data_IF_022711073790
#
_entry.id   IF_022711073790
#
_cell.length_a   1.000
_cell.length_b   1.000
_cell.length_c   1.000
_cell.angle_alpha   90.00
_cell.angle_beta   90.00
_cell.angle_gamma   90.00
#
_symmetry.space_group_name_H-M   'P 1'
#
loop_
_entity.id
_entity.type
_entity.pdbx_description
1 polymer ?
#
# COMPACT_ATOMS: atom_id res chain seq x y z
N UNK A 1 18.68 -7.67 5.80
CA UNK A 1 17.88 -7.50 5.17
C UNK A 1 18.00 -6.53 3.83
N UNK A 2 18.86 -5.80 3.92
CA UNK A 2 18.89 -5.05 2.85
C UNK A 2 19.81 -5.25 1.70
N UNK A 3 20.37 -6.73 1.71
CA UNK A 3 21.52 -6.92 1.04
C UNK A 3 20.88 -7.86 0.19
N UNK A 4 19.25 -8.30 0.18
CA UNK A 4 18.37 -9.32 0.01
C UNK A 4 18.03 -9.27 -1.72
N UNK A 5 18.45 -10.11 -2.99
CA UNK A 5 18.12 -10.26 -4.33
C UNK A 5 17.25 -11.28 -4.51
N UNK A 6 16.36 -11.56 -3.44
CA UNK A 6 14.94 -12.80 -3.80
C UNK A 6 13.27 -12.13 -3.90
N UNK A 7 14.06 -11.21 -3.36
CA UNK A 7 12.69 -10.28 -3.08
C UNK A 7 12.35 -8.83 -4.03
N UNK A 8 10.99 -8.70 -4.19
CA UNK A 8 10.70 -6.99 -4.62
C UNK A 8 10.51 -6.15 -3.43
N UNK A 9 10.03 -6.06 -2.33
CA UNK A 9 9.67 -5.83 -1.09
C UNK A 9 10.79 -4.91 -0.46
N UNK A 10 12.11 -4.71 -1.18
CA UNK A 10 13.06 -4.21 -0.53
C UNK A 10 12.59 -2.80 -0.29
N UNK A 11 11.98 -1.82 -0.93
CA UNK A 11 11.38 -0.50 -0.86
C UNK A 11 10.31 -0.43 0.72
N UNK A 12 8.91 -1.50 0.89
CA UNK A 12 8.81 -1.85 2.21
C UNK A 12 10.03 -2.25 3.17
N UNK A 13 10.73 -2.80 3.42
CA UNK A 13 11.97 -3.86 4.27
C UNK A 13 12.05 -2.26 4.73
N UNK A 14 12.89 -1.81 3.66
CA UNK A 14 14.12 -0.26 4.15
C UNK A 14 13.43 0.94 4.20
N UNK A 15 12.58 1.52 3.17
CA UNK A 15 12.73 3.04 3.36
C UNK A 15 11.48 3.24 4.52
N UNK A 16 11.04 2.43 5.52
CA UNK A 16 9.90 3.22 6.34
C UNK A 16 11.16 3.72 7.75
N UNK A 17 11.92 2.61 8.02
CA UNK A 17 13.01 2.95 8.99
C UNK A 17 14.42 3.59 8.84
N UNK A 18 14.86 2.62 7.69
CA UNK A 18 16.66 3.26 7.27
C UNK A 18 16.12 4.55 6.35
N UNK A 19 15.71 5.07 5.26
CA UNK A 19 15.42 6.11 4.81
C UNK A 19 15.04 7.23 5.81
N UNK A 20 14.50 7.01 6.72
CA UNK A 20 13.32 8.06 7.83
C UNK A 20 14.71 8.46 9.01
N UNK A 21 15.64 7.44 9.31
CA UNK A 21 16.54 7.45 10.10
C UNK A 21 17.74 8.59 9.65
N UNK A 22 17.89 8.15 8.02
CA UNK A 22 18.82 8.95 7.00
C UNK A 22 18.25 10.63 7.51
N UNK A 23 17.12 10.71 6.85
CA UNK A 23 16.74 11.96 6.56
C UNK A 23 16.62 12.53 7.69
N UNK A 24 16.10 12.41 9.15
CA UNK A 24 16.01 12.42 9.87
C UNK A 24 17.72 12.80 11.32
N UNK A 25 18.28 12.28 10.83
CA UNK A 25 19.48 11.99 12.10
C UNK A 25 20.98 12.19 11.05
N UNK A 26 21.03 11.93 9.56
CA UNK A 26 22.20 11.92 9.49
C UNK A 26 22.85 10.98 9.34
N UNK A 27 22.34 9.53 9.35
CA UNK A 27 22.86 8.20 9.44
C UNK A 27 23.68 7.73 8.02
N UNK A 28 24.71 8.17 8.13
CA UNK A 28 25.33 7.25 6.66
C UNK A 28 25.19 5.92 6.62
N UNK A 29 25.39 4.93 7.62
CA UNK A 29 25.24 3.57 7.61
C UNK A 29 23.23 3.08 7.21
N UNK A 30 22.80 3.91 7.95
CA UNK A 30 21.24 4.03 6.78
C UNK A 30 20.84 4.29 5.55
N UNK A 31 21.68 4.90 5.17
CA UNK A 31 21.81 5.62 3.78
C UNK A 31 22.55 4.37 2.93
N UNK A 32 23.32 4.04 3.18
CA UNK A 32 24.34 2.88 2.65
C UNK A 32 23.33 1.39 2.37
N UNK A 33 22.55 1.42 3.55
CA UNK A 33 21.80 0.39 3.09
C UNK A 33 20.15 0.57 2.41
N UNK A 34 20.16 1.95 2.75
CA UNK A 34 18.84 2.22 1.62
C UNK A 34 19.62 2.14 0.09
N UNK A 35 20.78 2.67 -0.47
CA UNK A 35 21.77 2.31 -1.28
C UNK A 35 21.40 1.13 -2.25
N UNK A 36 22.19 -0.13 -0.54
CA UNK A 36 22.33 -1.86 -0.92
C UNK A 36 21.06 -2.05 -1.46
N UNK A 37 20.10 -1.32 -1.00
CA UNK A 37 18.29 -2.10 -1.15
C UNK A 37 17.96 -1.84 -2.61
N UNK A 38 18.05 -0.29 -3.11
CA UNK A 38 18.12 -0.22 -4.05
C UNK A 38 18.75 -0.66 -5.68
N UNK A 39 19.93 -0.63 -5.32
CA UNK A 39 20.65 -1.62 -6.22
C UNK A 39 20.25 -3.49 -6.53
N UNK A 40 19.57 -3.79 -5.55
CA UNK A 40 19.04 -5.35 -5.08
C UNK A 40 18.14 -5.26 -5.76
N UNK A 41 16.96 -4.26 -5.34
CA UNK A 41 15.93 -4.10 -6.09
C UNK A 41 15.70 -4.19 -7.71
N UNK A 42 16.69 -3.03 -7.92
CA UNK A 42 17.14 -2.99 -9.55
C UNK A 42 17.62 -4.14 -10.50
N UNK A 43 18.43 -5.05 -9.24
CA UNK A 43 18.98 -6.55 -10.28
C UNK A 43 17.92 -7.30 -10.62
N UNK A 44 16.53 -6.91 -10.00
CA UNK A 44 15.84 -8.08 -10.58
C UNK A 44 15.02 -7.75 -11.80
N UNK A 45 15.10 -6.67 -12.22
CA UNK A 45 14.79 -5.60 -13.60
C UNK A 45 15.35 -6.80 -14.84
N UNK A 46 14.19 -6.47 -15.57
CA UNK A 46 14.28 -7.88 -16.90
C UNK A 46 13.74 -6.61 -17.72
N UNK A 47 15.03 -5.88 -18.89
CA UNK A 47 14.71 -5.30 -20.07
C UNK A 47 14.16 -5.61 -20.67
N UNK A 48 13.91 -6.88 -21.27
CA UNK A 48 12.66 -7.38 -22.23
C UNK A 48 11.50 -7.38 -21.89
N UNK A 49 11.56 -7.36 -20.58
CA UNK A 49 9.94 -7.64 -20.21
C UNK A 49 9.55 -6.37 -19.97
N UNK A 50 10.55 -5.51 -19.61
CA UNK A 50 10.50 -3.71 -18.91
C UNK A 50 9.37 -4.05 -17.22
N UNK A 51 10.05 -5.10 -16.81
CA UNK A 51 9.40 -5.42 -15.25
C UNK A 51 10.31 -5.59 -14.03
N UNK A 52 10.40 -5.70 -13.01
CA UNK A 52 11.02 -6.24 -11.98
C UNK A 52 10.59 -7.10 -11.33
N UNK A 53 11.36 -8.45 -11.16
CA UNK A 53 10.70 -9.73 -10.59
C UNK A 53 10.16 -9.75 -9.16
N UNK A 54 8.75 -10.25 -9.24
CA UNK A 54 8.61 -10.09 -7.91
C UNK A 54 9.15 -11.23 -6.57
N UNK A 55 8.76 -12.08 -7.33
CA UNK A 55 9.25 -13.32 -6.40
C UNK A 55 10.01 -14.20 -7.68
N UNK A 56 10.83 -15.08 -6.82
CA UNK A 56 11.43 -16.31 -7.52
C UNK A 56 10.94 -17.55 -7.26
N UNK A 57 9.61 -17.62 -6.59
CA UNK A 57 8.92 -19.01 -6.47
C UNK A 57 7.92 -18.66 -5.69
N UNK A 58 6.14 -19.13 -6.41
CA UNK A 58 5.06 -18.85 -5.87
C UNK A 58 4.20 -20.36 -5.66
N UNK A 59 3.96 -20.71 -4.77
CA UNK A 59 3.51 -22.11 -4.41
C UNK A 59 2.38 -22.18 -3.30
N UNK A 60 1.24 -22.90 -3.77
CA UNK A 60 0.45 -22.55 -3.02
C UNK A 60 -0.77 -24.40 -3.41
N UNK A 61 -1.71 -24.53 -3.06
CA UNK A 61 -2.23 -25.43 -2.87
C UNK A 61 -3.05 -25.59 -4.58
N UNK A 62 -3.03 -24.74 -5.66
CA UNK A 62 -3.58 -24.97 -6.79
C UNK A 62 -2.83 -24.75 -8.02
N UNK A 63 -0.97 -23.98 -7.84
CA UNK A 63 -0.13 -23.98 -8.58
C UNK A 63 1.81 -23.86 -7.97
N UNK A 64 2.68 -24.62 -8.37
CA UNK A 64 3.79 -24.82 -7.84
C UNK A 64 4.76 -23.80 -9.28
N UNK A 65 4.80 -22.72 -9.04
CA UNK A 65 5.73 -22.23 -9.99
C UNK A 65 6.94 -21.52 -9.49
N UNK A 66 8.53 -22.41 -9.92
CA UNK A 66 9.46 -22.30 -9.12
C UNK A 66 10.82 -22.30 -10.30
N UNK A 67 10.78 -22.29 -11.13
CA UNK A 67 11.74 -22.15 -12.24
C UNK A 67 11.61 -20.70 -12.86
N UNK A 68 12.57 -19.90 -12.41
CA UNK A 68 12.93 -18.83 -13.20
C UNK A 68 13.19 -18.35 -14.73
N UNK A 69 13.26 -19.06 -15.15
CA UNK A 69 13.84 -19.35 -16.98
C UNK A 69 12.40 -19.72 -17.62
N UNK A 70 11.38 -20.42 -16.65
CA UNK A 70 10.30 -20.70 -17.65
C UNK A 70 9.29 -19.16 -17.06
N UNK A 71 9.88 -18.90 -15.72
CA UNK A 71 8.34 -17.85 -15.34
C UNK A 71 9.02 -16.58 -14.53
N UNK A 72 8.04 -15.78 -14.96
CA UNK A 72 8.75 -14.46 -14.55
C UNK A 72 7.29 -13.61 -13.86
N UNK A 73 7.32 -13.33 -12.63
CA UNK A 73 6.38 -13.21 -11.96
C UNK A 73 6.13 -11.83 -11.48
N UNK A 74 4.89 -10.55 -12.02
CA UNK A 74 5.07 -9.12 -11.93
C UNK A 74 3.45 -9.22 -11.25
N UNK A 75 3.42 -9.17 -9.52
CA UNK A 75 2.44 -8.34 -8.95
C UNK A 75 2.21 -7.12 -8.57
N UNK A 76 0.99 -6.75 -8.08
CA UNK A 76 0.40 -5.08 -7.87
C UNK A 76 1.54 -4.41 -6.95
N UNK A 77 1.71 -4.92 -6.06
CA UNK A 77 2.51 -4.30 -5.10
C UNK A 77 3.67 -3.29 -5.03
N UNK A 78 4.20 -4.08 -6.29
CA UNK A 78 5.68 -3.98 -6.71
C UNK A 78 5.49 -2.33 -7.24
N UNK A 79 4.50 -1.85 -7.47
CA UNK A 79 4.35 -0.45 -7.40
C UNK A 79 4.84 0.96 -6.87
N UNK A 80 4.19 -0.24 -5.69
CA UNK A 80 4.99 0.94 -4.07
C UNK A 80 6.44 0.53 -3.98
N UNK A 81 7.16 -0.51 -3.97
CA UNK A 81 8.61 -0.76 -4.14
C UNK A 81 9.30 0.70 -5.23
N UNK A 82 8.91 1.02 -5.85
CA UNK A 82 9.73 1.24 -6.99
C UNK A 82 10.02 2.97 -6.31
N UNK A 83 9.25 3.95 -5.28
CA UNK A 83 10.10 4.77 -4.51
C UNK A 83 11.43 4.96 -4.18
N UNK A 84 11.56 3.45 -3.83
CA UNK A 84 13.04 3.20 -3.36
C UNK A 84 14.34 3.35 -4.70
N UNK A 85 13.84 3.06 -5.61
CA UNK A 85 14.60 3.11 -7.11
C UNK A 85 14.70 5.02 -7.43
N UNK A 86 13.09 5.56 -7.58
CA UNK A 86 13.12 7.13 -7.51
C UNK A 86 14.15 7.61 -6.48
N UNK A 87 13.88 7.48 -5.51
CA UNK A 87 14.78 8.19 -3.97
C UNK A 87 15.85 8.17 -4.50
N UNK A 88 16.54 7.45 -4.57
CA UNK A 88 18.10 6.92 -4.70
C UNK A 88 18.80 7.26 -6.16
N UNK A 89 17.76 7.57 -7.08
CA UNK A 89 18.13 7.93 -8.49
C UNK A 89 18.32 9.20 -8.29
N UNK A 90 17.18 10.29 -8.00
CA UNK A 90 17.59 11.24 -8.01
C UNK A 90 18.55 11.47 -6.84
N UNK A 91 19.03 10.97 -5.88
CA UNK A 91 20.02 11.47 -4.61
C UNK A 91 21.19 11.20 -5.67
N UNK A 92 21.23 10.43 -6.26
CA UNK A 92 22.59 10.03 -6.92
C UNK A 92 22.72 10.07 -7.67
N UNK A 93 21.85 10.58 -8.77
CA UNK A 93 21.83 10.79 -10.31
C UNK A 93 22.15 9.76 -11.18
N UNK A 94 21.53 8.58 -10.70
CA UNK A 94 21.71 7.55 -11.55
C UNK A 94 20.52 7.09 -12.57
N UNK A 95 20.31 7.71 -13.49
CA UNK A 95 19.40 7.19 -14.82
C UNK A 95 19.07 5.90 -14.95
N UNK A 96 19.65 5.19 -14.26
CA UNK A 96 19.45 3.23 -14.56
C UNK A 96 18.02 3.25 -13.83
N UNK A 97 18.51 3.80 -12.25
CA UNK A 97 17.37 3.77 -11.14
C UNK A 97 16.29 3.95 -11.83
N UNK A 98 16.39 5.43 -12.29
CA UNK A 98 14.91 6.20 -12.65
C UNK A 98 14.40 5.53 -14.11
N UNK A 99 15.20 4.94 -14.64
CA UNK A 99 14.53 4.68 -16.38
C UNK A 99 13.51 3.39 -15.44
N UNK A 100 14.37 2.33 -14.87
CA UNK A 100 13.63 0.90 -14.45
C UNK A 100 12.46 1.11 -13.33
N UNK A 101 12.31 2.25 -12.75
CA UNK A 101 11.31 3.01 -12.24
C UNK A 101 10.10 3.37 -12.44
N UNK A 102 10.51 4.23 -13.96
CA UNK A 102 9.62 4.31 -14.90
C UNK A 102 9.04 3.87 -16.22
N UNK A 103 9.57 2.53 -16.12
CA UNK A 103 9.52 1.51 -17.28
C UNK A 103 8.17 0.67 -16.82
N UNK A 104 8.65 0.00 -15.26
CA UNK A 104 8.13 -1.10 -14.85
C UNK A 104 6.56 -0.66 -15.16
N UNK A 105 6.17 0.85 -14.60
CA UNK A 105 4.69 0.82 -14.44
C UNK A 105 3.84 0.77 -15.32
N UNK A 106 4.86 1.31 -16.73
CA UNK A 106 4.10 0.71 -17.81
C UNK A 106 3.32 -0.66 -18.31
N UNK A 107 4.70 -1.13 -17.90
CA UNK A 107 4.42 -2.54 -18.18
C UNK A 107 2.93 -3.19 -17.25
N UNK A 108 3.34 -2.74 -15.92
CA UNK A 108 2.03 -2.98 -15.04
C UNK A 108 0.70 -2.23 -15.41
N UNK A 109 0.68 -1.15 -15.98
CA UNK A 109 -0.62 -0.93 -16.50
C UNK A 109 -1.14 -1.53 -17.85
N UNK A 110 -0.28 -1.79 -18.80
CA UNK A 110 -0.52 -2.54 -19.75
C UNK A 110 -1.63 -4.29 -19.72
N UNK A 111 -0.51 -5.16 -18.50
CA UNK A 111 -0.81 -6.31 -17.98
C UNK A 111 -1.53 -6.58 -17.05
N UNK A 112 -1.90 -5.71 -15.81
CA UNK A 112 -1.70 -5.95 -14.89
C UNK A 112 -3.29 -5.72 -14.70
N UNK A 113 -3.47 -4.24 -15.45
CA UNK A 113 -5.07 -3.39 -14.95
C UNK A 113 -5.89 -4.13 -15.63
N UNK A 114 -6.95 -3.93 -15.61
CA UNK A 114 -8.44 -4.33 -16.34
C UNK A 114 -8.92 -3.41 -17.39
N UNK A 115 -9.62 -3.17 -18.62
CA UNK A 115 -10.17 -2.32 -19.04
C UNK A 115 -10.88 -1.77 -18.17
N UNK A 116 -11.95 -1.68 -17.04
CA UNK A 116 -12.53 -1.02 -16.06
C UNK A 116 -11.51 -0.47 -14.98
N UNK A 117 -10.09 -0.91 -15.10
CA UNK A 117 -9.50 -0.22 -14.27
C UNK A 117 -9.54 -0.93 -12.78
N UNK A 118 -9.79 -2.08 -12.49
CA UNK A 118 -9.84 -3.16 -11.62
C UNK A 118 -8.76 -3.91 -11.95
N UNK A 119 -8.23 -4.09 -11.01
CA UNK A 119 -6.70 -5.15 -10.93
C UNK A 119 -6.70 -6.88 -10.70
N UNK A 120 -6.07 -7.32 -11.51
CA UNK A 120 -5.35 -8.43 -11.33
C UNK A 120 -4.02 -8.34 -10.26
N UNK A 121 -4.43 -9.27 -9.51
CA UNK A 121 -3.11 -9.21 -8.28
C UNK A 121 -1.93 -9.65 -9.28
N UNK A 122 -1.46 -10.82 -10.03
CA UNK A 122 -0.38 -11.11 -10.70
C UNK A 122 -0.52 -11.34 -11.99
N UNK A 123 0.70 -11.00 -12.60
CA UNK A 123 1.44 -11.42 -13.53
C UNK A 123 2.39 -12.20 -14.34
N UNK A 124 2.19 -13.46 -14.63
CA UNK A 124 3.63 -14.41 -15.21
C UNK A 124 4.02 -14.29 -16.69
N UNK A 125 4.60 -14.01 -16.87
CA UNK A 125 5.33 -13.80 -17.88
C UNK A 125 6.12 -15.10 -18.63
N UNK A 126 5.74 -15.31 -19.94
CA UNK A 126 7.45 -16.24 -20.21
C UNK A 126 8.80 -15.18 -20.58
N UNK A 127 9.70 -15.44 -19.84
CA UNK A 127 10.54 -14.72 -20.54
C UNK A 127 11.68 -15.29 -21.30
N UNK A 128 11.00 -15.78 -22.14
CA UNK A 128 11.93 -16.46 -23.15
C UNK A 128 11.10 -16.08 -24.38
N UNK A 129 9.82 -15.21 -24.42
CA UNK A 129 8.93 -14.98 -25.53
C UNK A 129 8.68 -13.37 -24.79
N UNK A 130 9.64 -12.23 -25.66
CA UNK A 130 9.38 -10.89 -24.56
C UNK A 130 7.73 -10.48 -25.13
N UNK A 131 7.39 -9.84 -24.32
CA UNK A 131 5.33 -9.12 -24.61
C UNK A 131 4.38 -10.26 -23.94
N UNK A 132 4.74 -11.37 -23.98
CA UNK A 132 3.94 -12.49 -23.91
C UNK A 132 3.57 -13.15 -22.27
N UNK A 133 2.46 -13.03 -21.98
CA UNK A 133 2.32 -13.04 -20.65
C UNK A 133 1.59 -14.89 -20.65
N UNK A 134 2.01 -15.78 -19.90
CA UNK A 134 1.54 -16.87 -19.72
C UNK A 134 0.04 -17.28 -18.63
N UNK A 135 0.01 -16.65 -17.87
CA UNK A 135 -1.20 -15.97 -17.11
C UNK A 135 -1.44 -15.30 -15.87
N UNK A 136 -2.70 -14.43 -15.71
CA UNK A 136 -3.13 -13.29 -15.10
C UNK A 136 -3.75 -14.39 -13.86
N UNK A 137 -3.44 -13.90 -12.22
CA UNK A 137 -3.57 -15.02 -11.50
C UNK A 137 -3.96 -13.83 -10.16
N UNK A 138 -4.12 -15.10 -9.09
CA UNK A 138 -4.14 -14.18 -7.54
C UNK A 138 -3.54 -15.51 -6.73
N UNK A 139 -2.74 -15.08 -6.04
CA UNK A 139 -2.57 -15.54 -4.58
C UNK A 139 -3.36 -15.19 -3.34
N UNK A 140 -3.66 -14.24 -3.14
CA UNK A 140 -4.41 -13.72 -1.72
C UNK A 140 -5.83 -13.07 -2.05
N UNK A 141 -6.50 -12.66 -3.17
CA UNK A 141 -7.95 -12.73 -3.27
C UNK A 141 -8.14 -13.76 -3.77
N UNK A 142 -9.88 -13.69 -4.01
CA UNK A 142 -10.69 -14.39 -4.05
C UNK A 142 -10.14 -15.39 -4.94
N UNK A 143 -10.09 -14.75 -6.39
CA UNK A 143 -10.04 -15.87 -7.71
C UNK A 143 -9.00 -14.79 -9.06
N UNK A 144 -9.03 -15.27 -9.83
CA UNK A 144 -7.90 -14.82 -10.84
C UNK A 144 -8.59 -13.73 -10.88
N UNK A 145 -10.11 -13.74 -11.64
CA UNK A 145 -10.58 -12.71 -12.15
C UNK A 145 -11.42 -11.67 -11.52
N UNK A 146 -11.51 -12.03 -9.89
CA UNK A 146 -12.07 -10.92 -8.81
C UNK A 146 -11.05 -9.72 -8.77
N UNK A 147 -11.53 -8.80 -7.60
CA UNK A 147 -10.45 -7.54 -7.13
C UNK A 147 -10.02 -7.46 -5.93
N UNK A 148 -9.39 -8.14 -5.78
CA UNK A 148 -8.70 -7.83 -4.33
C UNK A 148 -8.59 -6.64 -4.10
N UNK A 149 -8.96 -6.19 -2.99
CA UNK A 149 -9.24 -4.63 -2.39
C UNK A 149 -7.33 -3.97 -2.42
N UNK A 150 -7.09 -4.69 -1.28
CA UNK A 150 -5.21 -4.15 -1.27
C UNK A 150 -4.89 -4.31 -2.35
N UNK A 151 -5.13 -5.12 -3.48
CA UNK A 151 -4.31 -5.00 -4.37
C UNK A 151 -4.87 -3.30 -5.46
N UNK A 152 -5.51 -3.19 -5.17
CA UNK A 152 -6.54 -2.05 -6.47
C UNK A 152 -5.72 -1.03 -5.16
N UNK A 153 -5.80 -0.95 -4.16
CA UNK A 153 -4.97 -0.24 -3.23
C UNK A 153 -3.74 0.54 -3.40
N UNK A 154 -2.74 -0.76 -4.02
CA UNK A 154 -1.56 -0.55 -4.60
C UNK A 154 -1.68 0.23 -5.48
N UNK A 155 -2.46 -0.17 -6.56
CA UNK A 155 -2.40 0.68 -7.67
C UNK A 155 -2.56 2.21 -7.35
N UNK A 156 -4.00 2.49 -7.01
CA UNK A 156 -4.06 4.13 -6.36
C UNK A 156 -2.93 4.33 -6.23
N UNK A 157 -1.68 4.17 -4.83
CA UNK A 157 -1.14 4.56 -4.42
C UNK A 157 -0.02 4.36 -5.05
N UNK A 158 0.66 3.50 -5.89
CA UNK A 158 1.54 3.13 -6.38
C UNK A 158 1.84 3.74 -8.04
N UNK A 159 0.59 3.92 -8.69
CA UNK A 159 0.73 5.00 -9.51
C UNK A 159 0.58 6.38 -9.18
N UNK A 160 0.09 6.80 -8.33
CA UNK A 160 0.31 8.54 -8.45
C UNK A 160 1.39 8.44 -7.19
N UNK A 161 2.47 7.99 -6.28
CA UNK A 161 3.53 7.98 -6.62
C UNK A 161 4.48 8.43 -7.70
N UNK A 162 4.33 7.41 -8.64
CA UNK A 162 5.15 7.07 -10.13
C UNK A 162 4.59 8.66 -10.77
N UNK A 163 3.67 8.99 -10.68
CA UNK A 163 3.12 10.20 -11.33
C UNK A 163 4.11 11.54 -10.33
N UNK A 164 4.14 11.72 -8.89
CA UNK A 164 5.30 12.74 -8.13
C UNK A 164 6.19 12.63 -8.83
N UNK A 165 6.75 11.37 -8.89
CA UNK A 165 8.28 11.56 -9.67
C UNK A 165 8.75 12.02 -10.87
N UNK A 166 7.55 11.43 -11.85
CA UNK A 166 7.62 11.26 -13.68
C UNK A 166 7.01 12.93 -13.85
N UNK A 167 6.09 13.13 -13.02
CA UNK A 167 4.95 14.23 -13.83
C UNK A 167 4.20 13.71 -15.43
N UNK A 168 4.22 12.51 -15.33
CA UNK A 168 4.29 11.74 -16.82
C UNK A 168 2.38 11.44 -16.61
N UNK A 169 1.28 12.76 -17.16
CA UNK A 169 0.20 12.51 -16.80
C UNK A 169 -0.73 11.53 -16.69
N UNK A 170 -0.13 10.44 -17.84
CA UNK A 170 -0.57 8.70 -17.86
C UNK A 170 -0.73 8.10 -16.44
N UNK A 171 0.54 8.63 -15.35
CA UNK A 171 0.44 7.64 -14.48
C UNK A 171 -0.95 8.46 -13.78
N UNK A 172 -1.01 9.62 -13.71
CA UNK A 172 -2.11 10.17 -12.74
C UNK A 172 -3.43 9.76 -13.20
N UNK A 173 -3.65 9.76 -14.83
CA UNK A 173 -5.12 9.16 -15.15
C UNK A 173 -5.53 7.78 -14.68
N UNK A 174 -4.10 6.86 -14.93
CA UNK A 174 -4.33 5.84 -14.43
C UNK A 174 -4.60 5.62 -12.90
N UNK A 175 -4.11 6.81 -12.11
CA UNK A 175 -4.03 6.63 -10.18
C UNK A 175 -5.80 7.01 -10.15
N UNK A 176 -6.24 7.92 -10.95
CA UNK A 176 -7.56 8.13 -10.87
C UNK A 176 -8.53 7.33 -11.20
N UNK A 177 -8.31 6.77 -12.35
CA UNK A 177 -9.13 5.62 -12.94
C UNK A 177 -9.43 4.52 -11.86
N UNK A 178 -8.07 4.12 -11.39
CA UNK A 178 -8.23 3.03 -10.38
C UNK A 178 -9.00 3.45 -9.15
N UNK A 179 -9.02 4.16 -8.28
CA UNK A 179 -9.85 5.40 -7.57
C UNK A 179 -11.20 5.34 -7.64
N UNK A 180 -11.51 5.56 -8.62
CA UNK A 180 -12.67 5.74 -9.47
C UNK A 180 -13.30 4.42 -9.41
N UNK A 181 -12.90 3.51 -9.42
CA UNK A 181 -13.16 2.38 -9.42
C UNK A 181 -13.16 1.90 -8.35
N UNK A 182 -12.49 1.81 -7.28
CA UNK A 182 -12.36 1.45 -5.96
C UNK A 182 -13.74 2.17 -5.16
N UNK A 183 -13.47 3.66 -5.36
CA UNK A 183 -14.86 4.48 -4.58
C UNK A 183 -16.16 3.59 -5.28
N UNK A 184 -16.09 3.40 -6.41
CA UNK A 184 -17.30 3.08 -7.37
C UNK A 184 -17.73 2.08 -6.53
N UNK A 185 -17.00 0.61 -6.28
CA UNK A 185 -17.32 -0.55 -5.88
C UNK A 185 -17.57 -0.35 -4.12
N UNK A 186 -16.94 0.80 -3.14
CA UNK A 186 -17.39 1.08 -1.96
C UNK A 186 -18.87 1.62 -2.20
N UNK A 187 -19.51 2.76 -3.04
CA UNK A 187 -20.25 2.98 -2.79
C UNK A 187 -21.49 2.38 -3.53
N UNK A 188 -21.81 0.89 -4.24
CA UNK A 188 -21.74 0.11 -4.63
C UNK A 188 -22.40 -0.73 -3.12
N UNK A 189 -21.23 -1.19 -2.02
CA UNK A 189 -21.73 -1.88 -1.33
C UNK A 189 -22.53 -1.11 -0.21
N UNK A 190 -22.58 0.26 0.10
CA UNK A 190 -23.49 1.06 0.47
C UNK A 190 -24.92 0.39 0.22
N UNK A 191 -25.47 0.74 -1.16
CA UNK A 191 -26.82 0.44 -1.20
C UNK A 191 -27.00 -0.98 -0.96
N UNK A 192 -26.78 -1.88 -0.66
CA UNK A 192 -26.89 -3.23 -0.01
C UNK A 192 -26.68 -3.19 1.18
N UNK A 193 -27.99 -2.46 1.93
CA UNK A 193 -28.66 -2.50 3.08
C UNK A 193 -28.27 -2.95 3.58
N UNK A 194 -27.47 -2.64 5.55
CA UNK A 194 -27.16 -2.23 6.59
C UNK A 194 -25.43 -2.48 7.21
N UNK A 195 -24.49 -1.97 6.36
CA UNK A 195 -23.48 -1.37 6.74
C UNK A 195 -23.63 -0.19 7.30
N UNK A 196 -22.92 -0.37 8.54
CA UNK A 196 -22.61 1.23 9.34
C UNK A 196 -21.28 2.04 8.89
N UNK A 197 -20.26 1.46 7.69
CA UNK A 197 -19.25 1.65 7.10
C UNK A 197 -18.94 1.24 5.93
N UNK A 198 -19.42 2.01 5.22
CA UNK A 198 -19.62 1.68 3.59
C UNK A 198 -17.99 1.70 3.01
N UNK A 199 -17.52 2.81 3.81
CA UNK A 199 -16.24 3.36 3.23
C UNK A 199 -14.80 2.22 3.40
N UNK A 200 -14.99 1.83 4.23
CA UNK A 200 -13.77 0.66 4.85
C UNK A 200 -13.84 -0.73 3.99
N UNK A 201 -13.35 -0.81 2.91
CA UNK A 201 -13.29 -1.96 1.91
C UNK A 201 -13.41 -3.52 2.63
N UNK A 202 -14.15 -4.18 1.87
CA UNK A 202 -14.02 -5.54 1.87
C UNK A 202 -13.19 -5.92 1.49
N UNK A 203 -12.01 -7.73 1.49
CA UNK A 203 -11.26 -8.30 1.35
C UNK A 203 -10.89 -7.74 0.05
N UNK A 204 -12.02 -8.51 -0.68
CA UNK A 204 -12.08 -8.80 -2.19
C UNK A 204 -13.62 -8.24 -2.56
N UNK A 205 -13.73 -7.73 -3.45
CA UNK A 205 -14.55 -7.07 -4.43
C UNK A 205 -15.56 -7.92 -4.67
N UNK A 206 -15.28 -9.13 -5.31
CA UNK A 206 -15.96 -9.92 -5.95
C UNK A 206 -16.02 -11.49 -5.11
N UNK A 207 -15.83 -11.05 -3.72
CA UNK A 207 -15.80 -12.35 -2.85
C UNK A 207 -17.48 -12.29 -2.64
N UNK A 208 -18.27 -13.50 -2.71
CA UNK A 208 -19.52 -13.33 -1.88
C UNK A 208 -19.34 -13.14 -0.64
N UNK A 209 -20.21 -12.33 0.06
CA UNK A 209 -20.59 -12.12 1.42
C UNK A 209 -22.08 -13.07 1.58
N UNK A 210 -21.41 -13.51 2.64
CA UNK A 210 -21.98 -14.74 3.69
C UNK A 210 -23.30 -13.95 4.62
N UNK A 211 -23.03 -12.91 5.12
CA UNK A 211 -23.59 -11.95 5.87
C UNK A 211 -23.05 -10.45 5.44
N UNK A 212 -23.90 -9.72 4.85
CA UNK A 212 -23.35 -8.80 4.52
C UNK A 212 -23.27 -7.37 5.85
N UNK A 213 -23.72 -8.24 6.98
CA UNK A 213 -23.80 -7.17 8.26
C UNK A 213 -22.21 -7.56 8.67
N UNK A 214 -21.77 -8.84 8.67
CA UNK A 214 -20.26 -9.16 9.09
C UNK A 214 -19.28 -9.41 7.91
N UNK A 215 -19.50 -8.49 6.71
CA UNK A 215 -18.44 -8.62 5.76
C UNK A 215 -17.32 -8.95 5.96
N UNK A 216 -16.75 -9.65 5.65
CA UNK A 216 -14.75 -9.76 5.76
C UNK A 216 -14.37 -8.36 5.10
N UNK A 217 -13.47 -7.86 6.14
CA UNK A 217 -12.81 -6.38 5.72
C UNK A 217 -11.42 -6.56 5.47
N UNK A 218 -11.06 -5.27 5.05
CA UNK A 218 -9.23 -5.24 5.17
C UNK A 218 -9.13 -3.89 5.12
N UNK A 219 -9.30 -3.38 6.59
CA UNK A 219 -8.67 -2.29 7.28
C UNK A 219 -7.20 -1.53 6.21
N UNK A 220 -6.23 -2.63 6.10
CA UNK A 220 -5.40 -1.69 5.43
C UNK A 220 -5.33 -1.64 4.04
N UNK A 221 -6.36 -2.21 3.03
CA UNK A 221 -6.60 -1.77 1.52
C UNK A 221 -7.05 0.03 1.56
N UNK A 222 -8.16 0.24 2.89
CA UNK A 222 -8.94 1.05 2.71
C UNK A 222 -7.32 2.08 3.55
N UNK A 223 -6.55 2.44 4.17
CA UNK A 223 -5.44 2.90 4.69
C UNK A 223 -4.63 3.38 3.76
N UNK A 224 -4.58 2.23 2.68
CA UNK A 224 -3.39 2.54 1.32
C UNK A 224 -4.34 3.44 0.50
N UNK A 225 -5.57 2.96 0.31
CA UNK A 225 -6.53 3.87 -0.68
C UNK A 225 -6.67 5.30 -0.49
N UNK A 226 -6.66 5.51 0.85
CA UNK A 226 -6.57 6.80 1.29
C UNK A 226 -5.58 7.49 1.02
N UNK A 227 -4.27 6.86 1.51
CA UNK A 227 -3.12 7.08 1.42
C UNK A 227 -2.71 7.86 0.23
N UNK A 228 -2.89 7.11 -1.12
CA UNK A 228 -3.39 6.99 -2.74
C UNK A 228 -3.78 8.31 -3.18
N UNK A 229 -5.08 8.06 -2.32
CA UNK A 229 -5.81 9.76 -2.88
C UNK A 229 -5.69 10.66 -2.35
N UNK A 230 -4.36 10.93 -1.21
CA UNK A 230 -4.04 11.98 -0.30
C UNK A 230 -3.24 12.42 -1.53
N UNK A 231 -2.55 11.56 -2.27
CA UNK A 231 -1.24 11.80 -3.03
C UNK A 231 -1.77 12.33 -4.52
N UNK A 232 -3.25 11.83 -4.83
CA UNK A 232 -3.55 12.53 -6.44
C UNK A 232 -4.24 13.74 -6.00
N UNK A 233 -4.93 14.08 -4.65
CA UNK A 233 -5.44 15.50 -4.70
C UNK A 233 -4.23 16.39 -4.28
N UNK A 234 -2.65 16.39 -3.83
CA UNK A 234 -2.10 16.80 -3.93
C UNK A 234 -1.38 17.11 -5.28
N UNK A 235 -1.03 15.92 -6.79
CA UNK A 235 -1.12 16.09 -7.85
C UNK A 235 -2.30 17.22 -8.38
N UNK A 236 -3.26 17.37 -8.15
CA UNK A 236 -4.19 17.80 -8.84
C UNK A 236 -4.23 19.43 -8.44
N UNK A 237 -3.58 19.39 -7.11
CA UNK A 237 -3.47 21.07 -6.46
C UNK A 237 -2.34 21.73 -7.72
N UNK A 238 -1.29 20.62 -7.74
CA UNK A 238 -0.05 21.49 -8.33
C UNK A 238 -0.27 21.40 -10.31
N UNK A 239 -1.49 20.74 -10.49
CA UNK A 239 -1.66 21.21 -12.14
C UNK A 239 -2.33 22.46 -12.51
N UNK A 240 -1.66 22.75 -13.81
CA UNK A 240 -2.88 23.80 -14.57
C UNK A 240 -4.16 23.24 -14.94
N UNK A 241 -5.02 24.76 -14.86
CA UNK A 241 -6.78 24.45 -15.23
C UNK A 241 -6.40 23.28 -16.81
N UNK A 242 -6.02 24.07 -17.62
CA UNK A 242 -6.15 23.32 -18.70
C UNK A 242 -5.76 21.22 -18.66
N UNK A 243 -4.68 21.72 -18.05
CA UNK A 243 -4.28 19.75 -17.55
C UNK A 243 -5.55 19.29 -16.56
N UNK A 244 -6.15 20.45 -15.90
CA UNK A 244 -7.19 19.37 -14.89
C UNK A 244 -8.21 19.11 -15.93
N UNK A 245 -8.69 19.87 -16.95
CA UNK A 245 -9.59 20.01 -18.26
C UNK A 245 -9.61 18.86 -19.22
N UNK A 246 -8.46 18.04 -19.07
CA UNK A 246 -7.82 17.14 -19.93
C UNK A 246 -7.83 15.31 -19.08
N UNK A 247 -8.25 15.56 -17.88
CA UNK A 247 -8.74 14.97 -16.83
C UNK A 247 -9.77 14.17 -17.36
N UNK A 248 -9.89 12.62 -17.23
CA UNK A 248 -11.49 12.08 -17.59
C UNK A 248 -12.04 12.23 -16.58
N UNK A 249 -13.45 12.82 -16.79
CA UNK A 249 -14.24 13.11 -15.91
C UNK A 249 -14.57 11.58 -15.01
N UNK A 250 -14.78 11.92 -13.58
CA UNK A 250 -14.99 11.16 -12.45
C UNK A 250 -16.58 10.45 -12.81
N UNK A 251 -16.99 10.02 -13.02
CA UNK A 251 -18.45 9.06 -12.77
C UNK A 251 -19.27 8.79 -11.79
N UNK A 252 -18.30 8.79 -11.14
CA UNK A 252 -18.93 7.88 -9.63
C UNK A 252 -18.51 9.20 -8.08
N UNK A 253 -17.85 10.23 -8.50
CA UNK A 253 -18.28 11.13 -7.34
C UNK A 253 -19.20 12.41 -7.88
N UNK A 254 -20.10 12.74 -6.84
CA UNK A 254 -21.14 14.30 -7.34
C UNK A 254 -19.96 15.76 -7.34
N UNK A 255 -18.86 15.31 -6.77
CA UNK A 255 -17.87 16.87 -7.20
C UNK A 255 -16.44 16.60 -7.88
N UNK A 256 -16.47 16.90 -8.75
CA UNK A 256 -15.23 16.48 -9.52
C UNK A 256 -13.87 16.41 -9.05
N UNK A 257 -13.46 14.96 -8.43
CA UNK A 257 -12.46 14.46 -7.90
C UNK A 257 -11.99 15.20 -6.64
N UNK A 258 -12.74 15.04 -5.54
CA UNK A 258 -12.70 15.04 -4.52
C UNK A 258 -11.84 14.45 -3.25
N UNK A 259 -10.92 13.92 -4.45
CA UNK A 259 -9.91 12.96 -3.62
C UNK A 259 -9.36 12.82 -2.04
N UNK A 260 -9.35 13.84 -1.72
CA UNK A 260 -9.27 14.40 0.00
C UNK A 260 -10.46 13.83 0.97
N UNK A 261 -11.50 14.48 0.57
CA UNK A 261 -13.05 14.10 1.06
C UNK A 261 -13.48 12.46 1.02
N UNK A 262 -12.79 11.80 0.21
CA UNK A 262 -12.99 10.25 0.04
C UNK A 262 -12.11 9.50 1.27
N UNK A 263 -11.07 10.33 0.80
CA UNK A 263 -9.13 9.71 1.69
C UNK A 263 -10.12 9.70 3.36
N UNK A 264 -10.67 11.31 3.39
CA UNK A 264 -11.15 11.02 4.94
C UNK A 264 -11.80 10.57 5.23
N UNK A 265 -12.73 10.03 4.62
CA UNK A 265 -13.92 9.25 5.06
C UNK A 265 -13.97 7.79 4.66
N UNK A 266 -12.49 7.42 4.61
CA UNK A 266 -12.32 5.57 4.32
C UNK A 266 -11.61 5.74 5.83
N UNK A 267 -11.01 6.67 6.60
CA UNK A 267 -10.00 6.70 7.26
C UNK A 267 -11.04 6.81 8.34
N UNK A 268 -11.88 7.19 8.39
CA UNK A 268 -13.06 7.79 9.72
C UNK A 268 -13.81 6.08 9.82
N UNK A 269 -14.28 5.93 8.58
CA UNK A 269 -14.75 4.23 8.63
C UNK A 269 -14.09 3.27 9.29
N UNK A 270 -12.84 3.09 8.92
CA UNK A 270 -11.80 2.53 9.01
C UNK A 270 -11.41 2.47 10.88
N UNK A 271 -11.37 3.82 10.90
CA UNK A 271 -11.24 4.02 12.51
C UNK A 271 -12.28 3.71 13.61
N UNK A 272 -13.42 3.72 13.16
CA UNK A 272 -14.56 3.54 13.26
C UNK A 272 -14.85 2.11 13.82
N UNK A 273 -14.79 1.22 12.89
CA UNK A 273 -14.61 -0.11 12.26
C UNK A 273 -13.76 -0.99 12.98
N UNK A 274 -12.72 -0.40 12.68
CA UNK A 274 -11.39 -1.39 13.47
C UNK A 274 -10.63 -0.63 14.39
N UNK A 275 -10.40 0.71 15.36
CA UNK A 275 -9.82 0.84 16.10
C UNK A 275 -9.51 -0.08 17.23
N UNK A 276 -8.52 -0.42 17.51
CA UNK A 276 -8.39 -0.99 18.80
C UNK A 276 -8.91 -0.13 20.19
N UNK A 277 -9.96 -0.71 20.96
CA UNK A 277 -10.51 0.28 21.74
C UNK A 277 -9.90 0.11 23.57
N UNK A 278 -9.14 -1.60 23.41
CA UNK A 278 -8.46 -2.14 25.06
C UNK A 278 -6.95 -1.28 24.43
N UNK A 279 -7.00 0.05 24.78
CA UNK A 279 -5.75 0.81 25.12
C UNK A 279 -4.69 0.70 25.97
N UNK A 280 -3.60 0.01 25.80
CA UNK A 280 -2.60 0.77 27.00
C UNK A 280 -2.62 1.98 27.60
N UNK A 281 -2.84 1.65 29.00
CA UNK A 281 -2.87 2.56 29.92
C UNK A 281 -1.90 3.00 31.01
N UNK A 282 -1.33 4.25 31.34
CA UNK A 282 -0.43 4.81 32.31
C UNK A 282 -1.07 4.97 33.56
N UNK A 283 -1.40 4.01 34.78
CA UNK A 283 -1.67 4.06 35.68
C UNK A 283 -0.76 4.84 36.61
N UNK A 284 -0.75 5.75 37.24
CA UNK A 284 -0.31 6.62 38.95
C UNK A 284 0.13 5.54 39.72
N UNK A 285 1.13 5.40 40.25
CA UNK A 285 1.41 4.73 41.13
C UNK A 285 0.78 4.85 42.74
N UNK A 286 0.44 3.63 43.42
CA UNK A 286 -0.49 3.87 44.59
C UNK A 286 -0.25 4.37 46.14
N UNK A 287 0.94 4.84 46.26
CA UNK A 287 1.96 5.54 46.70
C UNK A 287 3.13 6.21 45.90
N UNK A 288 3.09 7.78 46.57
CA UNK A 288 4.03 8.99 46.75
C UNK A 288 4.99 8.44 47.64
N UNK A 289 6.24 8.01 46.97
CA UNK A 289 7.17 7.79 48.45
C UNK A 289 7.77 9.05 48.72
N UNK A 290 7.62 9.58 49.64
CA UNK A 290 8.14 10.56 50.31
C UNK A 290 9.62 9.99 51.02
N UNK A 291 10.90 10.31 49.87
CA UNK A 291 12.14 10.25 50.80
C UNK A 291 12.55 11.48 50.95
N UNK A 292 12.84 11.74 52.34
CA UNK A 292 13.12 12.82 52.43
C UNK A 292 14.30 13.57 52.56
N UNK A 293 15.20 13.47 51.31
CA UNK A 293 16.61 14.27 51.25
C UNK A 293 16.16 14.92 49.92
N UNK A 294 16.41 16.05 50.04
CA UNK A 294 17.00 17.27 49.02
C UNK A 294 17.49 15.95 47.65
N UNK A 295 16.49 17.06 46.62
CA UNK A 295 17.44 17.54 45.38
C UNK A 295 17.43 15.87 44.28
N UNK A 296 16.07 15.26 44.38
CA UNK A 296 15.84 14.09 43.32
C UNK A 296 14.55 14.05 42.55
N UNK A 297 14.79 14.19 41.37
CA UNK A 297 13.81 14.10 40.01
C UNK A 297 12.45 12.95 40.34
N UNK A 298 11.62 13.49 40.12
CA UNK A 298 10.81 12.67 40.46
C UNK A 298 10.49 11.46 40.02
N UNK A 299 10.67 10.29 39.87
CA UNK A 299 10.81 8.72 39.09
C UNK A 299 9.02 8.57 39.35
N UNK A 300 8.51 9.12 38.34
CA UNK A 300 7.38 8.43 38.54
C UNK A 300 7.45 7.09 37.83
N UNK A 301 7.21 5.88 38.42
CA UNK A 301 7.17 4.71 38.77
C UNK A 301 5.67 4.37 38.09
N UNK A 302 5.48 4.84 36.96
CA UNK A 302 4.20 4.83 36.19
C UNK A 302 4.26 2.96 36.09
N UNK A 303 2.87 2.31 36.71
CA UNK A 303 2.53 1.51 36.09
C UNK A 303 1.58 0.95 34.68
N UNK A 304 2.37 0.51 34.11
CA UNK A 304 1.71 0.15 32.15
C UNK A 304 1.17 -1.03 32.75
N UNK A 305 -0.76 -0.96 32.36
CA UNK A 305 -1.32 -1.38 31.88
C UNK A 305 -1.23 -1.75 30.36
N UNK A 306 -0.88 -3.12 30.05
CA UNK A 306 -0.48 -3.07 28.58
C UNK A 306 -1.45 -3.65 28.14
N UNK A 307 -2.05 -3.61 26.94
CA UNK A 307 -3.33 -3.90 25.76
C UNK A 307 -3.20 -4.94 25.32
N UNK A 308 -4.29 -6.27 24.98
CA UNK A 308 -4.47 -7.13 25.00
C UNK A 308 -4.20 -7.69 23.03
N UNK A 309 -3.86 -6.54 22.74
CA UNK A 309 -3.91 -6.41 21.14
C UNK A 309 -2.69 -5.46 20.77
N UNK A 310 -1.61 -6.22 20.21
CA UNK A 310 -0.06 -5.00 19.98
C UNK A 310 -0.80 -4.32 18.84
N UNK A 311 -1.40 -4.54 17.83
CA UNK A 311 -1.81 -3.23 16.55
C UNK A 311 -2.84 -2.27 16.50
N UNK A 312 -2.65 -0.94 16.12
CA UNK A 312 -4.04 -0.22 15.92
C UNK A 312 -5.19 -0.54 15.37
N UNK A 313 -4.99 -1.16 14.53
CA UNK A 313 -6.03 -1.26 13.50
C UNK A 313 -5.96 -3.04 13.62
N UNK A 314 -7.71 -3.52 13.59
CA UNK A 314 -7.68 -4.69 13.50
C UNK A 314 -8.45 -4.86 12.45
N UNK A 315 -9.06 -5.91 12.01
CA UNK A 315 -10.47 -6.57 10.90
C UNK A 315 -9.03 -6.49 9.61
N UNK A 316 -7.92 -6.53 9.52
CA UNK A 316 -7.43 -6.84 8.14
C UNK A 316 -7.01 -8.09 7.79
N UNK A 317 -6.95 -8.21 6.54
CA UNK A 317 -6.70 -9.66 5.93
C UNK A 317 -5.98 -9.97 4.76
N UNK A 318 -4.63 -10.58 5.66
CA UNK A 318 -3.39 -10.71 4.83
C UNK A 318 -3.68 -11.60 3.58
N UNK A 319 -4.23 -12.48 3.96
CA UNK A 319 -4.49 -13.73 2.63
C UNK A 319 -5.96 -14.85 2.76
N UNK A 320 -7.04 -14.72 2.54
CA UNK A 320 -7.96 -16.01 2.53
C UNK A 320 -8.27 -16.31 1.40
N UNK A 321 -7.52 -16.48 0.39
CA UNK A 321 -7.52 -17.05 -0.63
C UNK A 321 -7.69 -18.86 -0.27
N UNK A 322 -8.11 -19.60 -0.85
CA UNK A 322 -8.82 -20.75 -0.53
C UNK A 322 -7.49 -21.85 -1.03
N UNK A 323 -6.96 -21.28 -1.75
CA UNK A 323 -5.80 -22.19 -2.10
C UNK A 323 -4.62 -21.83 -1.44
N UNK A 324 -4.74 -20.94 -0.40
CA UNK A 324 -3.87 -20.74 0.63
C UNK A 324 -2.90 -21.77 1.51
N UNK A 325 -1.86 -21.76 1.46
CA UNK A 325 -1.13 -22.48 2.53
C UNK A 325 -1.73 -22.16 3.81
N UNK A 326 -1.52 -21.05 4.40
CA UNK A 326 -2.02 -19.99 5.31
C UNK A 326 -3.16 -18.85 4.82
N UNK A 327 -3.63 -18.81 5.88
CA UNK A 327 -5.15 -18.04 5.52
C UNK A 327 -4.96 -17.27 6.91
N UNK A 328 -4.78 -15.70 6.61
CA UNK A 328 -5.07 -14.75 8.00
C UNK A 328 -5.74 -13.58 7.48
N UNK A 329 -6.67 -13.51 8.81
CA UNK A 329 -8.08 -13.03 7.99
C UNK A 329 -8.08 -12.15 9.64
N UNK A 330 -8.69 -10.84 9.80
CA UNK A 330 -9.13 -10.48 10.82
C UNK A 330 -8.32 -10.23 12.03
N UNK A 331 -7.14 -9.45 11.89
CA UNK A 331 -5.72 -9.49 12.59
C UNK A 331 -5.05 -8.53 12.48
N UNK A 332 -4.41 -7.64 13.27
CA UNK A 332 -3.57 -6.76 13.54
C UNK A 332 -2.08 -6.80 12.02
N UNK A 333 -2.53 -5.79 11.59
CA UNK A 333 -1.06 -5.34 10.75
C UNK A 333 -0.46 -4.56 11.14
N UNK A 334 1.27 -4.80 11.06
CA UNK A 334 1.88 -3.25 11.48
C UNK A 334 1.97 -2.42 10.68
N UNK A 335 2.14 -3.17 9.07
CA UNK A 335 2.34 -1.95 7.85
C UNK A 335 0.86 -0.95 7.95
N UNK A 336 -0.36 -1.56 8.18
CA UNK A 336 -1.53 -0.60 8.19
C UNK A 336 -1.53 0.16 9.19
N UNK A 337 -1.06 -0.12 10.78
CA UNK A 337 -0.62 0.77 11.53
C UNK A 337 0.68 1.97 11.27
N UNK A 338 1.23 1.56 10.22
CA UNK A 338 2.57 2.43 9.48
C UNK A 338 1.73 3.31 8.72
N UNK A 339 0.64 3.09 8.09
CA UNK A 339 0.27 3.62 6.87
C UNK A 339 -0.52 4.62 7.32
N UNK A 340 -1.56 4.06 8.66
CA UNK A 340 -1.98 4.87 8.95
C UNK A 340 -1.75 6.13 9.80
N UNK A 341 -0.46 6.05 10.46
CA UNK A 341 0.16 7.13 11.11
C UNK A 341 0.56 8.30 10.28
N UNK A 342 1.50 7.08 9.13
CA UNK A 342 1.77 8.20 7.65
C UNK A 342 0.51 8.94 6.99
N UNK A 343 -0.38 8.54 7.29
CA UNK A 343 -1.44 9.94 6.42
C UNK A 343 -1.80 11.04 7.24
N UNK A 344 -2.23 10.35 8.99
CA UNK A 344 -1.66 11.76 9.65
C UNK A 344 -0.41 12.60 9.23
N UNK A 345 0.15 12.02 9.50
CA UNK A 345 1.60 12.70 8.96
C UNK A 345 1.65 13.68 8.01
N UNK A 346 1.24 12.96 7.09
CA UNK A 346 1.14 14.06 5.74
C UNK A 346 -0.01 14.94 5.56
N UNK A 347 -1.01 15.15 6.31
CA UNK A 347 -2.15 16.34 6.39
C UNK A 347 -1.45 17.02 7.41
N UNK A 348 -0.64 16.61 8.70
CA UNK A 348 0.01 17.68 9.41
C UNK A 348 1.44 18.85 8.50
N UNK A 349 1.67 17.52 7.58
CA UNK A 349 3.02 18.10 6.73
C UNK A 349 1.81 19.46 5.91
N UNK A 350 0.65 18.99 5.51
CA UNK A 350 -0.32 20.05 4.59
C UNK A 350 -0.82 21.42 4.96
N UNK A 351 -1.30 21.27 6.37
CA UNK A 351 -1.56 22.42 7.44
C UNK A 351 -3.09 22.34 7.77
N UNK A 352 -3.31 20.82 7.49
CA UNK A 352 -4.51 19.97 8.12
C UNK A 352 -4.45 20.08 9.61
N UNK A 353 -3.51 19.83 10.29
CA UNK A 353 -3.87 19.43 11.58
C UNK A 353 -2.68 20.83 12.76
#
# INVERSE_FOLDING_TARGET
>A
MASRTDTHDMGFIVQPALQRDWELTGNVQSLQAVKRAAYALASRYNADIGAIRSWDQAVNHRYSISDMNDNFLVIIDSMCNLNLLYYLGHLEQDAMLIDIATTHPQTVRKTVLREDHSTYHLVNFDPRSPGKFKARMTNQGYNDDSTWTRGQAWAIMGFAQTYLWTKDVIFLHTAIACADMFLGRLAHADKLKGHHNPFDPVWDFDAPQEDPAESLRDSYAGVIAANGMLLIHQALQAISRDSKAQLPASSTIPSDHDFLGAALLIIQDTIDLCLERDLASLSAPAELGTDDKLNQCMVLNARVNGSSFDAILRNATACYNEHGFIRYWDYGLAYADYFLLEFGNKLCRMGFC
#
